data_IF_586080037815
#
_entry.id   IF_586080037815
#
_cell.length_a   1.000
_cell.length_b   1.000
_cell.length_c   1.000
_cell.angle_alpha   90.00
_cell.angle_beta   90.00
_cell.angle_gamma   90.00
#
_symmetry.space_group_name_H-M   'P 1'
#
loop_
_entity.id
_entity.type
_entity.pdbx_description
1 polymer ?
#
# COMPACT_ATOMS: atom_id res chain seq x y z
N UNK A 1 -23.79 34.81 13.27
CA UNK A 1 -22.94 33.60 13.20
C UNK A 1 -22.81 33.16 14.66
N UNK A 2 -22.74 31.76 14.75
CA UNK A 2 -22.43 31.08 16.13
C UNK A 2 -20.82 30.72 16.45
N UNK A 3 -20.57 32.11 17.36
CA UNK A 3 -18.80 32.04 17.92
C UNK A 3 -18.30 30.24 17.94
N UNK A 4 -19.37 29.06 18.84
CA UNK A 4 -18.68 28.13 18.30
C UNK A 4 -18.28 27.50 17.08
N UNK A 5 -19.17 27.89 16.77
CA UNK A 5 -19.04 27.29 14.79
C UNK A 5 -17.79 27.73 14.37
N UNK A 6 -17.58 28.88 14.15
CA UNK A 6 -16.39 29.45 13.82
C UNK A 6 -14.85 29.32 14.66
N UNK A 7 -14.62 29.09 15.56
CA UNK A 7 -13.93 28.15 16.99
C UNK A 7 -13.77 26.49 16.09
N UNK A 8 -14.54 26.38 16.21
CA UNK A 8 -14.62 24.50 15.65
C UNK A 8 -13.42 24.47 14.26
N UNK A 9 -14.13 25.37 12.88
CA UNK A 9 -14.09 25.46 11.61
C UNK A 9 -12.37 26.12 11.91
N UNK A 10 -11.96 26.92 12.93
CA UNK A 10 -10.67 27.14 12.40
C UNK A 10 -9.70 26.22 13.23
N UNK A 11 -10.42 25.54 14.38
CA UNK A 11 -9.79 23.76 14.68
C UNK A 11 -9.10 23.46 13.74
N UNK A 12 -10.11 23.44 13.17
CA UNK A 12 -10.39 22.54 11.37
C UNK A 12 -9.12 22.36 10.59
N UNK A 13 -9.17 23.64 10.39
CA UNK A 13 -8.23 24.07 9.68
C UNK A 13 -6.75 24.03 9.89
N UNK A 14 -6.40 24.57 10.90
CA UNK A 14 -5.49 24.17 11.67
C UNK A 14 -4.35 23.14 11.71
N UNK A 15 -5.34 21.76 12.03
CA UNK A 15 -5.06 20.03 11.77
C UNK A 15 -4.93 19.78 10.54
N UNK A 16 -5.83 20.62 9.63
CA UNK A 16 -5.57 19.64 8.05
C UNK A 16 -4.39 20.70 8.11
N UNK A 17 -3.48 21.83 8.24
CA UNK A 17 -2.91 22.57 7.39
C UNK A 17 -1.59 21.46 8.44
N UNK A 18 -1.34 21.44 9.75
CA UNK A 18 -0.46 20.89 10.19
C UNK A 18 -0.14 19.38 9.82
N UNK A 19 -1.53 19.06 9.41
CA UNK A 19 -1.15 17.44 8.70
C UNK A 19 -0.79 17.96 7.28
N UNK A 20 -0.82 18.64 6.57
CA UNK A 20 -0.07 18.95 5.03
C UNK A 20 1.14 18.79 5.34
N UNK A 21 1.60 20.02 6.19
CA UNK A 21 3.17 20.31 6.50
C UNK A 21 3.86 19.00 6.99
N UNK A 22 3.18 18.15 7.51
CA UNK A 22 3.83 16.97 8.33
C UNK A 22 4.15 15.96 6.80
N UNK A 23 3.05 16.18 6.46
CA UNK A 23 3.13 15.29 4.62
C UNK A 23 4.95 15.50 3.70
N UNK A 24 4.02 16.92 3.92
CA UNK A 24 5.64 17.86 3.10
C UNK A 24 6.98 17.31 3.55
N UNK A 25 7.00 17.14 4.67
CA UNK A 25 8.49 17.03 5.24
C UNK A 25 8.53 14.96 5.04
N UNK A 26 7.75 14.61 5.13
CA UNK A 26 8.06 12.99 4.83
C UNK A 26 8.14 12.94 3.49
N UNK A 27 7.89 13.93 2.50
CA UNK A 27 8.30 13.76 1.10
C UNK A 27 9.83 14.20 0.95
N UNK A 28 9.97 15.14 1.68
CA UNK A 28 11.35 15.84 1.47
C UNK A 28 12.08 14.80 2.09
N UNK A 29 12.23 13.71 3.37
CA UNK A 29 12.87 12.58 3.67
C UNK A 29 12.96 11.98 2.51
N UNK A 30 11.74 11.17 1.51
CA UNK A 30 11.78 10.42 0.51
C UNK A 30 12.84 11.08 -0.83
N UNK A 31 12.51 12.44 -0.90
CA UNK A 31 13.02 12.72 -1.88
C UNK A 31 14.96 12.79 -1.93
N UNK A 32 15.52 13.30 -0.63
CA UNK A 32 16.48 13.07 0.14
C UNK A 32 17.03 11.68 0.01
N UNK A 33 16.26 10.40 0.37
CA UNK A 33 16.70 9.00 0.44
C UNK A 33 17.15 8.84 -1.11
N UNK A 34 16.41 9.01 -1.96
CA UNK A 34 16.33 9.23 -3.60
C UNK A 34 17.38 9.45 -4.07
N UNK A 35 18.23 10.69 -3.56
CA UNK A 35 19.04 11.19 -4.07
C UNK A 35 20.74 10.21 -3.84
N UNK A 36 20.36 8.99 -2.94
CA UNK A 36 21.69 8.35 -2.73
C UNK A 36 21.79 6.98 -3.72
N UNK A 37 20.22 7.71 -4.64
CA UNK A 37 20.29 6.28 -5.61
C UNK A 37 20.28 4.44 -5.58
N UNK A 38 20.11 4.57 -4.44
CA UNK A 38 20.35 2.97 -3.89
C UNK A 38 19.41 1.99 -4.41
N UNK A 39 20.11 1.31 -5.08
CA UNK A 39 18.94 -0.10 -6.54
C UNK A 39 17.97 -0.71 -5.94
N UNK A 40 17.87 -0.80 -4.46
CA UNK A 40 16.44 -1.65 -3.60
C UNK A 40 15.46 -0.40 -3.30
N UNK A 41 15.56 1.10 -2.97
CA UNK A 41 15.49 1.74 -2.88
C UNK A 41 14.67 2.23 -4.55
N UNK A 42 15.19 2.47 -5.60
CA UNK A 42 14.98 2.75 -6.83
C UNK A 42 14.22 1.73 -7.28
N UNK A 43 14.21 0.75 -7.21
CA UNK A 43 13.43 -0.65 -7.34
C UNK A 43 12.30 -0.72 -6.69
N UNK A 44 11.93 -0.09 -5.16
CA UNK A 44 10.97 -0.07 -4.56
C UNK A 44 9.78 0.76 -4.96
N UNK A 45 10.65 1.71 -5.06
CA UNK A 45 9.50 3.08 -5.80
C UNK A 45 9.12 3.22 -6.99
N UNK A 46 10.43 2.52 -7.93
CA UNK A 46 9.56 2.75 -9.36
C UNK A 46 8.15 1.13 -9.78
N UNK A 47 8.41 0.45 -8.73
CA UNK A 47 7.67 -0.76 -8.37
C UNK A 47 6.19 0.12 -7.54
N UNK A 48 6.35 0.51 -6.44
CA UNK A 48 5.38 1.53 -6.45
C UNK A 48 4.60 2.26 -7.02
N UNK A 49 4.99 2.97 -7.72
CA UNK A 49 4.79 3.84 -8.84
C UNK A 49 3.98 3.29 -9.99
N UNK A 50 4.37 2.19 -10.34
CA UNK A 50 3.37 1.02 -11.13
C UNK A 50 2.26 0.15 -10.80
N UNK A 51 2.22 -0.24 -10.08
CA UNK A 51 1.44 -0.83 -8.88
C UNK A 51 0.47 -1.06 -7.81
N UNK A 52 1.27 0.15 -7.16
CA UNK A 52 0.99 0.82 -6.11
C UNK A 52 -0.34 1.68 -5.65
N UNK A 53 -1.32 1.34 -5.02
CA UNK A 53 -2.15 2.65 -4.86
C UNK A 53 -1.82 3.90 -4.50
N UNK A 54 -1.80 4.98 -5.51
CA UNK A 54 -1.81 6.15 -4.93
C UNK A 54 -3.12 7.04 -4.51
N UNK A 55 -4.01 6.53 -3.84
CA UNK A 55 -5.43 6.93 -3.66
C UNK A 55 -5.31 7.48 -2.29
N UNK A 56 -4.29 6.46 -1.30
CA UNK A 56 -4.31 6.38 -0.18
C UNK A 56 -3.15 7.65 -0.08
N UNK A 57 -3.32 8.49 1.32
CA UNK A 57 -2.33 9.42 1.93
C UNK A 57 -1.78 8.53 3.22
N UNK A 58 -2.33 8.12 4.05
CA UNK A 58 -1.58 7.28 5.04
C UNK A 58 -1.70 5.86 5.31
N UNK A 59 -1.42 5.34 3.90
CA UNK A 59 -1.21 4.12 4.11
C UNK A 59 -0.26 3.58 2.19
N UNK A 60 0.76 2.51 2.63
CA UNK A 60 1.03 2.37 1.36
C UNK A 60 0.91 0.59 0.81
N UNK A 61 -0.34 0.26 -0.05
CA UNK A 61 -0.18 -0.49 -0.62
C UNK A 61 -0.25 -0.72 -1.84
N UNK A 62 -0.01 -2.59 -2.06
CA UNK A 62 0.19 -3.29 -3.33
C UNK A 62 -0.19 -4.24 -3.86
N UNK A 63 -1.23 -4.96 -4.68
CA UNK A 63 -1.97 -5.90 -4.69
C UNK A 63 -1.53 -6.41 -6.23
N UNK A 64 -1.09 -7.68 -6.12
CA UNK A 64 -0.56 -8.65 -7.07
C UNK A 64 -0.55 -9.99 -7.82
N UNK A 65 -0.86 -10.44 -8.10
CA UNK A 65 -0.79 -12.02 -8.61
C UNK A 65 0.72 -12.83 -8.71
N UNK A 66 1.40 -11.70 -9.04
CA UNK A 66 3.22 -12.63 -9.20
C UNK A 66 3.56 -11.96 -7.37
N UNK A 67 4.05 -13.10 -7.13
CA UNK A 67 4.45 -12.80 -5.95
C UNK A 67 5.88 -12.24 -6.16
N UNK A 68 6.99 -12.05 -6.92
CA UNK A 68 7.88 -11.79 -6.59
C UNK A 68 8.01 -9.99 -6.46
N UNK A 69 6.71 -9.75 -7.09
CA UNK A 69 6.23 -8.03 -6.58
C UNK A 69 6.34 -7.59 -5.47
N UNK A 70 5.32 -8.77 -4.71
CA UNK A 70 5.10 -8.44 -3.33
C UNK A 70 6.56 -8.80 -2.35
N UNK A 71 7.04 -9.82 -2.73
CA UNK A 71 8.75 -9.92 -2.43
C UNK A 71 9.83 -8.92 -1.91
N UNK A 72 9.48 -7.88 -3.51
CA UNK A 72 10.24 -6.56 -3.74
C UNK A 72 9.58 -6.16 -2.55
N UNK A 73 8.45 -5.55 -2.91
CA UNK A 73 7.94 -4.59 -1.95
C UNK A 73 7.93 -4.59 -0.43
N UNK A 74 7.77 -5.89 0.08
CA UNK A 74 8.00 -6.43 1.25
C UNK A 74 9.57 -6.08 1.77
N UNK A 75 10.54 -6.36 1.47
CA UNK A 75 11.79 -6.04 1.03
C UNK A 75 11.65 -5.10 1.11
N UNK A 76 11.60 -3.76 0.19
CA UNK A 76 12.03 -2.48 0.19
C UNK A 76 11.26 -1.67 1.78
N UNK A 77 10.20 -2.17 1.90
CA UNK A 77 9.68 -1.07 3.12
C UNK A 77 10.70 -1.71 4.34
N UNK A 78 11.01 -2.73 4.33
CA UNK A 78 11.69 -3.34 5.59
C UNK A 78 13.66 -3.10 5.61
N UNK A 79 13.71 -2.23 4.78
CA UNK A 79 15.05 -2.30 4.58
C UNK A 79 15.34 -1.33 4.49
N UNK A 80 14.19 -0.23 3.99
CA UNK A 80 14.31 1.58 3.97
C UNK A 80 13.39 2.39 5.10
N UNK A 81 12.95 1.24 5.40
CA UNK A 81 11.66 2.21 6.82
C UNK A 81 11.60 1.42 7.91
N UNK A 82 12.26 0.50 8.02
CA UNK A 82 12.28 -0.66 9.40
C UNK A 82 11.20 -1.15 9.41
N UNK A 83 10.05 -1.54 8.64
CA UNK A 83 8.97 -2.04 9.12
C UNK A 83 8.91 -3.54 9.46
N UNK A 84 8.79 -3.23 10.58
CA UNK A 84 9.00 -4.81 11.83
C UNK A 84 7.03 -5.81 10.94
N UNK A 85 6.99 -6.56 11.33
CA UNK A 85 5.89 -7.75 10.66
C UNK A 85 4.48 -6.73 11.24
N UNK A 86 4.42 -6.44 12.80
CA UNK A 86 3.38 -5.66 13.51
C UNK A 86 2.61 -4.70 12.41
N UNK A 87 3.22 -3.90 11.73
CA UNK A 87 3.03 -2.79 10.73
C UNK A 87 2.62 -3.60 9.45
N UNK A 88 3.11 -5.03 9.21
CA UNK A 88 2.31 -5.40 7.56
C UNK A 88 1.20 -6.39 7.83
N UNK A 89 0.53 -6.02 7.08
CA UNK A 89 -1.32 -6.52 6.95
C UNK A 89 -1.37 -7.33 5.47
N UNK A 90 -1.52 -8.53 5.22
CA UNK A 90 -2.01 -9.56 3.82
C UNK A 90 -3.35 -9.87 4.05
N UNK A 91 -4.03 -9.27 3.04
CA UNK A 91 -5.44 -9.59 2.09
C UNK A 91 -5.42 -10.20 1.42
N UNK A 92 -5.71 -11.80 1.06
CA UNK A 92 -6.07 -11.97 -0.15
C UNK A 92 -7.34 -12.08 -0.97
N UNK A 93 -7.62 -11.50 -2.01
CA UNK A 93 -8.33 -11.39 -2.84
C UNK A 93 -8.63 -12.73 -3.55
N UNK A 94 -9.67 -13.96 -3.63
CA UNK A 94 -10.10 -14.94 -3.75
C UNK A 94 -11.05 -14.53 -4.96
N UNK A 95 -11.30 -15.98 -6.09
CA UNK A 95 -12.63 -16.02 -6.32
C UNK A 95 -13.39 -17.52 -5.80
N UNK A 96 -14.52 -18.08 -6.26
CA UNK A 96 -14.98 -18.87 -5.41
C UNK A 96 -14.97 -20.17 -5.70
N UNK A 97 -14.05 -20.41 -6.80
CA UNK A 97 -13.58 -21.89 -7.21
C UNK A 97 -12.01 -22.07 -6.33
N UNK A 98 -11.67 -20.62 -5.15
CA UNK A 98 -10.88 -20.97 -4.19
C UNK A 98 -11.17 -21.43 -2.89
N UNK A 99 -12.29 -21.41 -2.55
CA UNK A 99 -13.08 -21.34 -1.61
C UNK A 99 -12.60 -22.73 -0.29
N UNK A 100 -12.82 -23.55 -1.51
CA UNK A 100 -11.83 -24.88 -0.49
C UNK A 100 -10.65 -25.28 0.07
N UNK A 101 -9.78 -24.37 -1.08
CA UNK A 101 -8.49 -24.12 -0.71
C UNK A 101 -7.99 -23.02 -0.15
N UNK A 102 -9.20 -22.26 0.10
CA UNK A 102 -8.64 -20.60 0.73
C UNK A 102 -7.39 -20.51 1.78
N UNK A 103 -7.49 -21.59 3.00
CA UNK A 103 -6.55 -21.50 3.94
C UNK A 103 -4.99 -21.62 3.34
N UNK A 104 -4.74 -23.03 2.53
CA UNK A 104 -3.51 -23.19 1.48
C UNK A 104 -3.15 -21.90 1.10
N UNK A 105 -4.21 -21.05 0.72
CA UNK A 105 -3.87 -20.07 -0.43
C UNK A 105 -3.49 -18.89 0.43
N UNK A 106 -4.12 -18.92 1.37
CA UNK A 106 -3.60 -17.58 2.29
C UNK A 106 -2.50 -18.01 2.66
N UNK A 107 -1.96 -19.26 3.08
CA UNK A 107 -1.27 -19.62 3.78
C UNK A 107 0.83 -19.44 2.33
N UNK A 108 0.19 -20.30 1.22
CA UNK A 108 1.02 -19.83 0.38
C UNK A 108 1.41 -17.90 0.23
N UNK A 109 0.40 -17.21 0.73
CA UNK A 109 0.63 -15.85 0.08
C UNK A 109 1.43 -15.11 1.30
N UNK A 110 1.43 -15.75 2.93
CA UNK A 110 2.36 -15.70 3.84
C UNK A 110 3.54 -16.36 3.70
N UNK A 111 3.57 -17.23 3.08
CA UNK A 111 5.02 -17.77 2.63
C UNK A 111 5.96 -17.10 1.87
N UNK A 112 5.28 -16.79 0.51
CA UNK A 112 5.88 -16.11 -0.48
C UNK A 112 6.22 -14.75 0.33
N UNK A 113 5.65 -13.51 0.95
CA UNK A 113 5.99 -12.28 1.97
C UNK A 113 6.40 -12.82 3.02
N UNK A 114 6.81 -13.94 3.55
CA UNK A 114 7.81 -14.08 4.86
C UNK A 114 7.12 -13.25 5.87
N UNK A 115 5.62 -13.73 6.28
CA UNK A 115 4.99 -12.80 7.41
C UNK A 115 4.27 -14.22 8.16
N UNK A 116 4.03 -13.66 9.49
CA UNK A 116 2.85 -14.56 10.05
C UNK A 116 1.81 -14.48 10.00
N UNK A 117 0.93 -15.94 10.15
CA UNK A 117 -0.25 -15.36 10.04
C UNK A 117 -0.70 -14.67 11.35
N UNK A 118 -0.67 -13.95 11.85
CA UNK A 118 -0.93 -12.81 12.50
C UNK A 118 -1.56 -11.10 12.24
N UNK A 119 -0.42 -11.73 10.46
CA UNK A 119 -0.53 -9.96 9.22
C UNK A 119 -2.01 -10.47 8.75
N UNK A 120 -2.23 -11.98 8.96
CA UNK A 120 -3.44 -11.88 7.71
C UNK A 120 -4.69 -11.37 8.27
N UNK A 121 -5.34 -10.57 7.53
CA UNK A 121 -6.82 -9.94 7.55
C UNK A 121 -7.50 -10.93 6.36
N UNK A 122 -9.02 -10.96 7.29
CA UNK A 122 -9.63 -11.22 6.18
C UNK A 122 -9.79 -11.43 4.59
N UNK A 123 -9.68 -12.38 4.21
CA UNK A 123 -9.81 -12.24 3.01
C UNK A 123 -11.00 -12.29 2.26
N UNK A 124 -11.23 -11.57 1.15
CA UNK A 124 -12.09 -11.39 0.19
C UNK A 124 -12.48 -12.42 -0.66
N UNK A 125 -13.75 -12.90 -1.03
CA UNK A 125 -13.94 -13.93 -2.29
C UNK A 125 -14.68 -13.02 -2.59
N UNK A 126 -15.06 -13.44 -4.32
CA UNK A 126 -15.64 -12.86 -4.97
C UNK A 126 -16.31 -13.67 -5.69
N UNK A 127 -17.18 -14.48 -5.15
CA UNK A 127 -18.90 -14.95 -5.75
C UNK A 127 -19.15 -14.29 -7.15
N UNK A 128 -18.61 -14.97 -8.05
CA UNK A 128 -19.22 -14.56 -9.46
C UNK A 128 -21.31 -14.67 -9.28
N UNK A 129 -22.43 -13.68 -10.13
CA UNK A 129 -23.28 -13.41 -10.13
C UNK A 129 -23.71 -14.67 -10.62
N UNK A 130 -25.02 -15.33 -9.94
CA UNK A 130 -25.80 -16.00 -10.75
C UNK A 130 -25.77 -15.71 -12.59
N UNK A 131 -25.93 -14.54 -12.54
CA UNK A 131 -26.27 -14.29 -14.21
C UNK A 131 -24.82 -14.40 -15.10
N UNK A 132 -23.53 -14.41 -14.60
CA UNK A 132 -22.68 -14.28 -15.25
C UNK A 132 -22.47 -15.58 -15.96
N UNK A 133 -22.54 -15.38 -17.24
CA UNK A 133 -22.12 -17.03 -17.69
C UNK A 133 -20.65 -16.57 -18.34
N UNK A 134 -19.74 -15.90 -17.64
CA UNK A 134 -17.93 -16.10 -18.04
C UNK A 134 -17.61 -16.62 -16.65
N UNK A 135 -17.63 -17.90 -16.36
CA UNK A 135 -16.91 -18.70 -15.04
C UNK A 135 -15.25 -18.11 -15.80
N UNK A 136 -14.44 -17.63 -15.13
CA UNK A 136 -13.14 -17.74 -15.36
C UNK A 136 -12.61 -18.27 -14.48
N UNK A 137 -12.42 -19.78 -14.89
CA UNK A 137 -11.75 -20.53 -14.31
C UNK A 137 -10.51 -20.89 -14.22
N UNK A 138 -9.17 -20.67 -13.31
CA UNK A 138 -7.99 -21.37 -13.27
C UNK A 138 -6.92 -20.00 -14.42
N UNK A 139 -7.29 -18.97 -14.52
CA UNK A 139 -6.48 -17.75 -14.43
C UNK A 139 -5.52 -17.23 -13.36
N UNK A 140 -6.23 -17.56 -12.25
CA UNK A 140 -5.12 -17.06 -11.07
C UNK A 140 -5.61 -18.24 -10.11
N UNK A 141 -4.38 -18.82 -10.03
CA UNK A 141 -4.59 -20.21 -9.33
C UNK A 141 -4.29 -19.96 -7.98
N UNK A 142 -4.04 -18.75 -7.23
CA UNK A 142 -3.74 -18.43 -5.96
C UNK A 142 -4.47 -16.85 -5.58
N UNK A 143 -5.24 -16.82 -7.35
CA UNK A 143 -6.29 -15.41 -6.80
C UNK A 143 -5.24 -13.87 -6.67
N UNK A 144 -5.12 -12.87 -6.04
CA UNK A 144 -4.67 -11.93 -6.00
C UNK A 144 -3.86 -11.51 -4.11
N UNK A 145 -2.48 -11.47 -4.33
CA UNK A 145 -2.47 -10.88 -2.58
C UNK A 145 -2.44 -9.52 -2.31
N UNK A 146 -2.38 -8.63 -1.65
CA UNK A 146 -2.61 -7.66 -1.05
C UNK A 146 -1.51 -7.13 -0.01
N UNK A 147 -0.43 -6.81 0.25
CA UNK A 147 0.17 -6.26 0.99
C UNK A 147 -0.01 -5.08 1.69
N UNK A 148 0.12 -4.35 2.88
CA UNK A 148 -0.44 -3.01 3.04
C UNK A 148 0.33 -2.40 4.36
N UNK A 149 1.29 -1.19 4.90
CA UNK A 149 1.63 -0.49 5.47
C UNK A 149 0.78 0.55 6.42
N UNK A 150 0.56 0.60 6.74
CA UNK A 150 -0.42 1.62 7.96
C UNK A 150 0.73 2.70 8.10
N UNK A 151 1.13 3.63 7.74
CA UNK A 151 2.05 4.41 7.78
C UNK A 151 2.28 5.76 6.59
N UNK A 152 1.60 6.94 7.04
CA UNK A 152 1.89 7.96 6.37
C UNK A 152 3.20 8.56 6.22
N UNK A 153 3.83 8.50 7.13
CA UNK A 153 5.39 8.72 6.85
C UNK A 153 6.31 8.09 5.40
N UNK A 154 5.60 6.67 5.35
CA UNK A 154 6.22 5.57 4.70
C UNK A 154 5.35 6.07 3.04
N UNK A 155 4.25 6.22 2.75
CA UNK A 155 3.51 6.26 1.70
C UNK A 155 3.96 8.18 1.26
N UNK A 156 4.14 8.89 2.12
CA UNK A 156 4.18 9.91 1.37
C UNK A 156 5.71 10.32 1.40
N UNK A 157 7.12 9.20 2.06
CA UNK A 157 8.51 9.24 1.45
C UNK A 157 8.87 8.19 0.11
N UNK A 158 7.42 7.22 -0.14
CA UNK A 158 7.62 7.15 -1.49
C UNK A 158 7.17 8.00 -2.29
N UNK A 159 5.99 8.60 -1.90
CA UNK A 159 5.82 9.47 -3.08
C UNK A 159 7.15 10.60 -3.32
N UNK A 160 7.45 11.59 -2.23
CA UNK A 160 8.68 12.11 -2.37
C UNK A 160 9.89 11.52 -3.68
N UNK A 161 10.24 10.23 -3.07
CA UNK A 161 10.62 9.49 -4.17
C UNK A 161 10.72 9.35 -5.25
N UNK A 162 9.21 8.69 -5.73
CA UNK A 162 9.02 9.06 -7.14
C UNK A 162 9.03 10.37 -7.95
N UNK A 163 8.54 11.11 -6.97
CA UNK A 163 8.83 12.91 -7.99
C UNK A 163 10.14 13.00 -7.97
N UNK A 164 11.23 12.68 -6.87
CA UNK A 164 12.67 12.96 -7.37
C UNK A 164 13.25 12.07 -8.69
N UNK A 165 12.69 10.81 -8.57
CA UNK A 165 13.20 9.65 -9.59
C UNK A 165 12.67 10.43 -11.13
N UNK A 166 11.23 10.35 -11.08
CA UNK A 166 10.79 11.22 -12.37
C UNK A 166 10.47 12.40 -12.76
N UNK A 167 11.35 13.22 -11.97
CA UNK A 167 11.46 14.76 -12.24
C UNK A 167 10.03 15.49 -12.39
N UNK A 168 9.10 15.24 -11.62
CA UNK A 168 7.91 15.25 -11.99
C UNK A 168 7.32 16.29 -10.46
N UNK A 169 6.60 16.97 -10.39
CA UNK A 169 6.06 17.22 -8.84
C UNK A 169 4.32 16.63 -9.17
N UNK A 170 3.65 16.48 -8.14
CA UNK A 170 2.36 16.18 -7.77
C UNK A 170 1.48 16.34 -6.31
N UNK A 171 1.27 17.58 -6.38
CA UNK A 171 0.79 18.50 -5.35
C UNK A 171 -0.58 17.67 -4.56
N UNK A 172 -1.73 17.10 -5.51
CA UNK A 172 -2.91 16.40 -5.47
C UNK A 172 -2.62 14.96 -4.37
N UNK A 173 -1.22 14.32 -4.46
CA UNK A 173 -0.96 13.54 -4.03
C UNK A 173 -0.73 14.04 -2.26
N UNK A 174 -1.04 15.29 -1.93
CA UNK A 174 -0.60 16.02 -0.65
C UNK A 174 -2.01 15.83 0.45
N UNK A 175 -3.16 16.10 -0.72
CA UNK A 175 -4.61 15.91 -0.48
C UNK A 175 -5.30 17.53 -0.09
#
# INVERSE_FOLDING_TARGET
MNPAYNRQLRGANQNAERGRDRRRAYRDEGRAAAKRGEPLHVAGAMLYWAEGDKGSKNCARISNSDPEVLRLFVRFVRTHFDVGDEKLRVTCHLFADHVERQFAIEQYWLDVVDLPRSCLRKSFVNVYSKYSQKKRRNKLPYGTCRVTVHSTQIVQSIYGSIQEYGGFERPEWLG
#
